data_IF_842226343465
#
_entry.id   IF_842226343465
#
_cell.length_a   1.000
_cell.length_b   1.000
_cell.length_c   1.000
_cell.angle_alpha   90.00
_cell.angle_beta   90.00
_cell.angle_gamma   90.00
#
_symmetry.space_group_name_H-M   'P 1'
#
loop_
_entity.id
_entity.type
_entity.pdbx_description
1 polymer ?
#
# COMPACT_ATOMS: atom_id res chain seq x y z
N UNK A 1 -35.20 72.29 -11.75
CA UNK A 1 -34.26 72.06 -12.88
C UNK A 1 -33.14 71.44 -12.80
N UNK A 2 -32.44 70.37 -13.25
CA UNK A 2 -31.23 69.95 -13.47
C UNK A 2 -30.03 70.63 -12.79
N UNK A 3 -28.77 69.88 -12.18
CA UNK A 3 -28.09 68.46 -12.90
C UNK A 3 -26.85 69.15 -12.47
N UNK A 4 -25.68 68.91 -11.23
CA UNK A 4 -24.75 68.34 -11.61
C UNK A 4 -23.36 68.26 -12.39
N UNK A 5 -22.59 68.00 -11.76
CA UNK A 5 -20.86 68.16 -12.20
C UNK A 5 -20.33 69.53 -12.15
N UNK A 6 -18.77 69.35 -11.72
CA UNK A 6 -17.82 68.49 -11.03
C UNK A 6 -15.95 69.28 -10.68
N UNK A 7 -16.12 67.95 -10.06
CA UNK A 7 -14.42 68.38 -9.52
C UNK A 7 -13.70 69.58 -9.47
N UNK A 8 -12.42 68.97 -8.54
CA UNK A 8 -11.14 69.08 -8.33
C UNK A 8 -10.58 70.50 -7.18
N UNK A 9 -10.16 69.91 -6.64
CA UNK A 9 -8.28 70.12 -6.16
C UNK A 9 -7.95 69.59 -4.93
N UNK A 10 -6.94 68.44 -4.69
CA UNK A 10 -6.39 68.41 -3.46
C UNK A 10 -4.74 68.75 -4.06
N UNK A 11 -4.35 69.67 -2.96
CA UNK A 11 -2.82 69.98 -3.02
C UNK A 11 -2.67 69.92 -1.50
N UNK A 12 -1.93 69.22 -1.35
CA UNK A 12 -1.44 68.99 -0.11
C UNK A 12 -0.14 68.69 -0.67
N UNK A 13 1.02 69.87 -0.19
CA UNK A 13 2.53 68.40 0.14
C UNK A 13 3.26 69.96 1.20
N UNK A 14 4.11 69.32 2.36
CA UNK A 14 5.14 70.42 2.85
C UNK A 14 5.19 71.17 3.83
N UNK A 15 6.14 70.67 5.17
CA UNK A 15 6.89 70.29 5.14
C UNK A 15 7.11 69.99 6.60
N UNK A 16 7.91 68.70 7.06
CA UNK A 16 8.72 68.65 8.36
C UNK A 16 8.28 68.50 9.64
N UNK A 17 8.36 67.13 9.98
CA UNK A 17 9.48 67.48 11.14
C UNK A 17 10.36 65.88 11.46
N UNK A 18 11.28 65.63 11.02
CA UNK A 18 12.38 64.21 11.48
C UNK A 18 12.41 64.17 12.69
N UNK A 19 11.52 63.78 13.69
CA UNK A 19 12.31 63.07 15.07
C UNK A 19 12.69 62.00 15.04
N UNK A 20 14.03 61.98 14.30
CA UNK A 20 14.89 60.70 15.06
C UNK A 20 14.17 59.92 15.87
N UNK A 21 13.18 58.81 15.97
CA UNK A 21 13.54 57.89 17.09
C UNK A 21 14.16 56.84 16.73
N UNK A 22 15.02 56.34 18.01
CA UNK A 22 15.69 55.06 18.05
C UNK A 22 15.48 53.93 17.54
N UNK A 23 15.47 53.59 16.20
CA UNK A 23 15.26 52.27 16.06
C UNK A 23 16.23 50.78 16.60
N UNK A 24 15.63 50.63 17.97
CA UNK A 24 16.09 49.74 18.65
C UNK A 24 14.80 48.47 17.77
N UNK A 25 15.64 47.58 17.07
CA UNK A 25 15.01 46.20 16.93
C UNK A 25 13.98 45.79 17.94
N UNK A 26 12.41 46.02 17.29
CA UNK A 26 11.64 45.56 18.06
C UNK A 26 11.85 43.94 18.10
N UNK A 27 11.68 43.56 19.86
CA UNK A 27 12.17 42.02 19.83
C UNK A 27 10.62 41.49 19.26
N UNK A 28 11.04 40.96 17.83
CA UNK A 28 10.09 39.96 17.60
C UNK A 28 9.93 39.26 18.76
N UNK A 29 8.80 39.21 19.41
CA UNK A 29 8.39 38.63 20.58
C UNK A 29 7.63 37.38 19.71
N UNK A 30 8.17 36.09 19.80
CA UNK A 30 8.33 35.04 19.57
C UNK A 30 6.23 34.95 19.50
N UNK A 31 5.94 34.78 18.30
CA UNK A 31 4.21 34.49 17.71
C UNK A 31 4.39 32.97 18.29
N UNK A 32 4.10 32.55 19.72
CA UNK A 32 3.63 31.18 20.24
C UNK A 32 2.41 30.99 19.49
N UNK A 33 2.13 30.70 18.28
CA UNK A 33 1.20 30.10 18.10
C UNK A 33 1.30 29.13 18.37
N UNK A 34 0.94 28.72 19.63
CA UNK A 34 0.36 27.10 20.18
C UNK A 34 -0.04 26.18 18.74
N UNK A 35 1.05 25.06 18.35
CA UNK A 35 0.20 24.75 16.72
C UNK A 35 -0.46 23.63 17.40
N UNK A 36 -1.68 24.14 17.45
CA UNK A 36 -3.04 22.96 17.20
C UNK A 36 -2.51 21.97 16.37
N UNK A 37 -2.74 20.55 16.85
CA UNK A 37 -2.70 20.00 15.97
C UNK A 37 -3.27 19.32 14.91
N UNK A 38 -2.99 18.95 13.99
CA UNK A 38 -4.13 18.74 12.70
C UNK A 38 -4.56 17.48 12.99
N UNK A 39 -4.48 16.28 13.62
CA UNK A 39 -4.99 15.67 13.72
C UNK A 39 -5.44 15.45 15.60
N UNK A 40 -6.27 14.71 15.85
CA UNK A 40 -6.84 14.46 17.22
C UNK A 40 -6.51 12.94 17.55
N UNK A 41 -6.14 12.53 18.55
CA UNK A 41 -6.06 11.12 18.93
C UNK A 41 -7.56 10.98 19.64
N UNK A 42 -8.20 10.06 19.22
CA UNK A 42 -9.52 9.00 19.20
C UNK A 42 -9.02 7.82 19.83
N UNK A 43 -9.42 7.83 21.22
CA UNK A 43 -8.90 6.52 22.24
C UNK A 43 -9.61 5.38 21.51
N UNK A 44 -9.17 4.17 21.88
CA UNK A 44 -9.62 2.63 21.39
C UNK A 44 -10.85 2.43 22.34
N UNK A 45 -10.99 3.17 23.67
CA UNK A 45 -12.42 3.06 24.71
C UNK A 45 -13.76 3.47 23.38
N UNK A 46 -13.63 4.74 22.59
CA UNK A 46 -14.36 5.54 22.08
C UNK A 46 -14.60 4.64 19.92
N UNK A 47 -13.07 4.01 20.36
CA UNK A 47 -13.58 3.91 18.46
C UNK A 47 -13.49 2.00 18.56
N UNK A 48 -13.80 1.24 19.76
CA UNK A 48 -13.66 -0.10 20.06
C UNK A 48 -12.76 -1.00 19.17
N UNK A 49 -11.45 0.00 18.45
CA UNK A 49 -10.37 -1.14 17.97
C UNK A 49 -9.62 -1.23 19.18
N UNK A 50 -9.11 -2.61 19.11
CA UNK A 50 -8.35 -3.16 20.17
C UNK A 50 -7.19 -4.11 19.61
N UNK A 51 -7.40 -4.02 18.32
CA UNK A 51 -6.34 -4.43 17.62
C UNK A 51 -4.65 -4.63 17.56
N UNK A 52 -3.72 -5.41 17.81
CA UNK A 52 -2.36 -5.63 18.02
C UNK A 52 -2.26 -6.58 17.46
N UNK A 53 -1.08 -5.98 16.23
CA UNK A 53 0.08 -7.19 16.55
C UNK A 53 0.97 -7.66 16.72
N UNK A 54 1.02 -8.62 17.87
CA UNK A 54 1.97 -8.73 18.25
C UNK A 54 2.48 -9.94 18.00
N UNK A 55 4.32 -9.58 17.87
CA UNK A 55 5.53 -10.43 17.50
C UNK A 55 6.02 -10.87 18.84
N UNK A 56 6.16 -12.75 18.86
CA UNK A 56 6.78 -13.20 19.54
C UNK A 56 8.23 -13.67 18.85
N UNK A 57 9.16 -13.49 19.47
CA UNK A 57 10.52 -13.88 19.24
C UNK A 57 11.00 -15.11 19.84
N UNK A 58 11.83 -16.00 19.22
CA UNK A 58 12.42 -16.68 20.24
C UNK A 58 14.30 -17.35 19.78
N UNK A 59 15.03 -17.98 19.99
CA UNK A 59 16.33 -17.66 19.63
C UNK A 59 16.35 -18.25 18.58
N UNK A 60 15.70 -18.74 17.48
CA UNK A 60 15.67 -19.50 16.38
C UNK A 60 14.96 -18.28 15.10
N UNK A 61 13.84 -17.73 15.93
CA UNK A 61 12.95 -16.71 15.55
C UNK A 61 13.00 -15.32 15.53
N UNK A 62 14.00 -14.61 15.69
CA UNK A 62 14.33 -13.42 15.76
C UNK A 62 14.79 -12.66 14.81
N UNK A 63 14.91 -11.42 14.93
CA UNK A 63 15.67 -9.90 13.72
C UNK A 63 17.15 -10.51 13.67
N UNK A 64 17.98 -11.19 14.26
CA UNK A 64 19.26 -11.71 13.59
C UNK A 64 19.15 -13.00 12.65
N UNK A 65 18.34 -13.41 12.38
CA UNK A 65 17.60 -14.63 12.00
C UNK A 65 16.90 -14.64 10.29
N UNK A 66 16.19 -13.84 10.92
CA UNK A 66 15.12 -13.71 9.95
C UNK A 66 14.68 -12.17 10.04
N UNK A 67 15.57 -10.84 9.13
CA UNK A 67 15.49 -9.59 9.59
C UNK A 67 14.00 -9.08 9.34
N UNK A 68 13.10 -9.43 8.09
CA UNK A 68 11.82 -9.34 8.07
C UNK A 68 10.66 -9.75 8.89
N UNK A 69 11.29 -10.01 9.94
CA UNK A 69 10.50 -10.31 11.44
C UNK A 69 9.46 -9.09 11.82
N UNK A 70 9.77 -7.91 11.47
CA UNK A 70 9.06 -6.94 12.16
C UNK A 70 8.32 -6.25 10.52
N UNK A 71 8.11 -6.94 8.92
CA UNK A 71 7.60 -6.54 7.90
C UNK A 71 6.69 -7.42 8.00
N UNK A 72 5.40 -6.50 7.42
CA UNK A 72 4.23 -6.75 7.70
C UNK A 72 3.03 -5.90 8.90
N UNK A 73 2.46 -6.61 8.79
CA UNK A 73 0.91 -5.54 9.89
C UNK A 73 0.38 -4.27 9.33
N UNK A 74 0.13 -4.34 7.71
CA UNK A 74 -1.07 -3.74 7.36
C UNK A 74 -2.32 -3.47 7.70
N UNK A 75 -2.81 -2.52 7.22
CA UNK A 75 -4.21 -2.03 7.15
C UNK A 75 -4.88 -1.81 5.59
N UNK A 76 -5.60 -2.70 5.48
CA UNK A 76 -6.64 -2.45 4.23
C UNK A 76 -7.61 -1.33 4.84
N UNK A 77 -8.33 -0.86 3.90
CA UNK A 77 -9.65 0.08 3.71
C UNK A 77 -10.45 0.76 2.70
N UNK A 78 -11.71 0.22 3.06
CA UNK A 78 -12.56 -0.27 2.11
C UNK A 78 -14.40 -0.18 2.67
N UNK A 79 -15.11 0.44 1.95
CA UNK A 79 -16.71 -0.05 2.49
C UNK A 79 -17.41 -1.28 1.83
N UNK A 80 -17.24 -2.15 3.04
CA UNK A 80 -17.27 -3.55 2.41
C UNK A 80 -19.20 -4.29 2.31
N UNK A 81 -20.13 -2.80 2.84
CA UNK A 81 -21.09 -3.19 2.68
C UNK A 81 -22.27 -2.01 1.64
N UNK A 82 -21.55 -1.29 1.48
CA UNK A 82 -21.86 -0.29 0.48
C UNK A 82 -22.74 0.33 1.37
N UNK A 83 -22.67 1.12 2.81
CA UNK A 83 -23.38 1.60 3.90
C UNK A 83 -22.81 3.19 3.52
N UNK A 84 -21.62 3.24 2.88
CA UNK A 84 -20.70 4.88 2.68
C UNK A 84 -19.80 4.91 3.89
N UNK A 85 -19.89 4.22 4.59
CA UNK A 85 -18.75 3.96 5.39
C UNK A 85 -17.29 3.23 5.53
N UNK A 86 -16.28 4.18 5.54
CA UNK A 86 -14.99 3.06 5.58
C UNK A 86 -14.77 1.85 6.97
N UNK A 87 -14.72 0.93 6.37
CA UNK A 87 -14.40 -0.37 7.43
C UNK A 87 -12.76 -1.10 7.19
N UNK A 88 -12.15 -1.45 8.49
CA UNK A 88 -10.93 -1.73 8.36
C UNK A 88 -10.81 -2.82 8.37
N UNK A 89 -9.71 -3.58 7.86
CA UNK A 89 -8.92 -4.96 7.92
C UNK A 89 -7.69 -4.93 8.47
N UNK A 90 -7.18 -5.40 9.47
CA UNK A 90 -5.91 -5.70 10.10
C UNK A 90 -5.33 -6.93 9.73
N UNK A 91 -4.37 -7.05 9.18
CA UNK A 91 -3.25 -7.91 9.43
C UNK A 91 -2.52 -7.97 10.16
N UNK A 92 -2.51 -9.54 10.54
CA UNK A 92 -1.46 -9.95 11.71
C UNK A 92 -0.30 -10.99 11.90
N UNK A 93 0.53 -10.95 12.15
CA UNK A 93 1.93 -11.58 12.06
C UNK A 93 2.09 -13.09 12.17
N UNK A 94 1.21 -13.04 13.08
CA UNK A 94 1.78 -14.28 13.81
C UNK A 94 -0.06 -14.85 14.60
N UNK A 95 -0.76 -14.21 14.38
CA UNK A 95 -1.99 -14.23 15.44
C UNK A 95 -3.46 -13.94 13.92
N UNK A 96 -4.45 -14.35 14.24
CA UNK A 96 -6.00 -14.02 13.40
C UNK A 96 -5.76 -12.57 13.01
N UNK A 97 -5.69 -12.28 11.73
CA UNK A 97 -6.30 -10.89 11.13
C UNK A 97 -7.75 -10.52 12.08
N UNK A 98 -7.92 -9.16 11.77
CA UNK A 98 -9.22 -8.87 12.47
C UNK A 98 -10.07 -7.76 11.60
N UNK A 99 -11.46 -7.80 10.76
CA UNK A 99 -11.96 -6.90 10.56
C UNK A 99 -13.11 -6.65 11.46
N UNK A 100 -13.10 -4.85 11.16
CA UNK A 100 -13.87 -4.44 12.06
C UNK A 100 -14.64 -3.26 10.78
N UNK A 101 -16.34 -3.45 11.55
CA UNK A 101 -17.58 -2.82 10.59
C UNK A 101 -17.50 -1.30 11.22
N UNK A 102 -17.31 -0.47 10.57
CA UNK A 102 -17.85 1.06 10.70
C UNK A 102 -19.20 1.10 11.16
N UNK A 103 -19.52 1.78 12.45
CA UNK A 103 -20.92 2.15 12.14
C UNK A 103 -21.22 3.40 12.87
N UNK A 104 -20.61 4.17 12.13
CA UNK A 104 -20.75 5.46 12.30
C UNK A 104 -19.90 6.63 13.67
N UNK A 105 -19.49 7.64 13.13
CA UNK A 105 -18.94 8.35 14.76
C UNK A 105 -17.70 7.85 15.09
N UNK A 106 -16.77 7.29 14.22
CA UNK A 106 -15.65 6.43 14.66
C UNK A 106 -15.76 5.26 15.60
N UNK A 107 -17.23 4.81 15.60
CA UNK A 107 -17.43 3.19 16.37
C UNK A 107 -17.03 2.27 15.61
N UNK A 108 -16.35 1.20 16.01
CA UNK A 108 -16.25 0.01 14.91
C UNK A 108 -16.46 -0.98 16.00
N UNK A 109 -17.04 -2.40 14.94
CA UNK A 109 -17.58 -3.60 16.04
C UNK A 109 -16.48 -4.07 15.24
N UNK A 110 -15.62 -5.04 16.28
CA UNK A 110 -14.97 -6.46 15.67
C UNK A 110 -15.66 -7.37 15.04
N UNK A 111 -15.90 -7.54 13.86
CA UNK A 111 -17.03 -8.74 12.96
C UNK A 111 -15.75 -10.01 12.52
N UNK A 112 -14.71 -10.21 12.54
CA UNK A 112 -14.16 -11.37 12.14
C UNK A 112 -14.53 -12.49 11.48
N UNK A 113 -15.14 -13.01 13.17
CA UNK A 113 -15.54 -14.89 13.42
C UNK A 113 -16.89 -14.45 12.67
N UNK A 114 -17.77 -13.46 12.43
CA UNK A 114 -18.92 -13.53 11.94
C UNK A 114 -18.82 -13.40 10.35
N UNK A 115 -17.72 -12.79 9.88
CA UNK A 115 -17.49 -12.50 8.48
C UNK A 115 -16.61 -13.65 7.70
N UNK A 116 -16.50 -14.70 8.88
CA UNK A 116 -15.14 -15.32 8.25
C UNK A 116 -14.39 -15.39 8.03
N UNK A 117 -13.45 -14.52 8.30
CA UNK A 117 -12.30 -13.50 7.53
C UNK A 117 -10.97 -14.57 8.67
N UNK A 118 -11.33 -14.98 9.66
CA UNK A 118 -10.09 -15.85 10.77
C UNK A 118 -8.84 -16.26 10.16
N UNK A 119 -8.34 -16.12 10.31
CA UNK A 119 -6.38 -16.39 9.58
C UNK A 119 -5.33 -16.84 10.80
N UNK A 120 -5.37 -17.74 11.60
CA UNK A 120 -4.15 -18.04 12.89
C UNK A 120 -3.40 -18.78 12.64
N UNK A 121 -3.13 -18.80 11.03
CA UNK A 121 -2.11 -19.88 10.60
C UNK A 121 -1.02 -19.05 9.66
N UNK A 122 0.13 -19.02 9.91
CA UNK A 122 1.07 -18.77 9.10
C UNK A 122 1.31 -17.42 9.53
N UNK A 123 2.45 -16.16 8.50
CA UNK A 123 2.44 -15.00 8.56
C UNK A 123 1.95 -14.32 7.75
N UNK A 124 1.05 -13.26 7.80
CA UNK A 124 0.34 -12.33 7.14
C UNK A 124 1.10 -10.82 7.30
N UNK A 125 1.35 -10.57 6.02
CA UNK A 125 1.48 -9.06 5.65
C UNK A 125 1.20 -8.16 4.96
N UNK A 126 0.80 -8.03 4.03
CA UNK A 126 0.09 -6.80 3.17
C UNK A 126 -1.41 -7.42 2.68
N UNK A 127 -2.56 -6.64 2.94
CA UNK A 127 -3.43 -6.99 2.63
C UNK A 127 -4.14 -5.63 1.46
N UNK A 128 -5.29 -5.79 0.62
CA UNK A 128 -5.93 -5.18 -0.15
C UNK A 128 -7.38 -5.46 -0.61
N UNK A 129 -8.08 -4.35 -0.24
CA UNK A 129 -9.46 -4.80 -0.58
C UNK A 129 -9.91 -4.60 -2.17
N UNK A 130 -10.32 -4.79 -2.66
CA UNK A 130 -10.82 -4.95 -4.03
C UNK A 130 -11.43 -5.26 -4.48
N UNK A 131 -12.81 -5.08 -5.68
CA UNK A 131 -13.68 -5.62 -6.53
C UNK A 131 -13.39 -6.68 -7.56
N UNK A 132 -12.97 -7.42 -7.05
CA UNK A 132 -12.05 -8.44 -8.10
C UNK A 132 -13.14 -8.70 -9.05
N UNK A 133 -14.39 -9.26 -8.69
CA UNK A 133 -15.06 -9.81 -9.87
C UNK A 133 -16.27 -8.82 -10.19
N UNK A 134 -16.14 -7.81 -10.19
CA UNK A 134 -16.76 -6.75 -10.84
C UNK A 134 -18.46 -6.67 -10.30
N UNK A 135 -18.84 -7.10 -9.06
CA UNK A 135 -20.10 -7.49 -8.42
C UNK A 135 -20.53 -6.16 -7.32
N UNK A 136 -19.69 -4.67 -7.92
CA UNK A 136 -19.82 -4.13 -6.99
C UNK A 136 -19.55 -4.39 -4.94
N UNK A 137 -18.87 -4.76 -5.19
CA UNK A 137 -18.49 -5.19 -3.32
C UNK A 137 -17.02 -5.28 -3.24
N UNK A 138 -16.50 -4.80 -2.39
CA UNK A 138 -15.26 -5.14 -2.36
C UNK A 138 -15.06 -6.75 -1.44
N UNK A 139 -14.27 -7.06 -2.12
CA UNK A 139 -13.37 -8.45 -1.79
C UNK A 139 -12.07 -7.94 -1.25
N UNK A 140 -10.81 -9.35 -0.70
CA UNK A 140 -10.17 -8.53 0.59
C UNK A 140 -9.18 -9.91 -0.26
N UNK A 141 -7.81 -9.65 -0.74
CA UNK A 141 -7.13 -10.27 -0.92
C UNK A 141 -5.73 -10.24 0.26
N UNK A 142 -5.14 -11.43 0.46
CA UNK A 142 -4.40 -11.13 1.58
C UNK A 142 -3.00 -11.60 1.55
N UNK A 143 -1.49 -11.33 1.26
CA UNK A 143 -0.31 -11.88 1.08
C UNK A 143 -0.10 -12.48 2.60
N UNK A 144 0.91 -13.48 2.47
CA UNK A 144 1.23 -14.43 3.35
C UNK A 144 2.89 -14.39 3.22
N UNK A 145 3.62 -14.72 4.27
CA UNK A 145 5.18 -15.05 4.35
C UNK A 145 5.40 -15.81 5.15
N UNK A 146 6.58 -15.48 5.65
CA UNK A 146 7.34 -15.65 7.16
C UNK A 146 7.91 -17.21 7.12
N UNK A 147 7.08 -18.20 6.97
CA UNK A 147 6.99 -19.40 6.99
C UNK A 147 8.29 -20.45 6.44
N UNK A 148 9.37 -20.10 6.38
CA UNK A 148 10.38 -20.58 6.03
C UNK A 148 10.81 -21.83 5.48
N UNK A 149 10.14 -22.67 6.01
CA UNK A 149 9.56 -24.75 6.13
C UNK A 149 8.54 -24.77 5.46
N UNK A 150 7.63 -23.91 5.95
CA UNK A 150 6.35 -24.76 5.12
C UNK A 150 5.52 -23.87 4.27
N UNK A 151 5.36 -24.08 2.92
CA UNK A 151 5.13 -23.38 1.85
C UNK A 151 3.06 -23.28 1.86
N UNK A 152 2.53 -23.90 2.32
CA UNK A 152 0.71 -24.41 2.70
C UNK A 152 0.87 -22.90 3.74
N UNK A 153 1.71 -22.41 4.94
CA UNK A 153 1.80 -21.68 5.53
C UNK A 153 1.50 -20.48 5.01
N UNK A 154 2.18 -20.07 3.46
CA UNK A 154 2.68 -18.98 2.88
C UNK A 154 1.58 -18.45 1.78
N UNK A 155 1.02 -19.99 1.53
CA UNK A 155 -0.70 -19.19 0.51
C UNK A 155 -1.66 -18.73 1.19
N UNK A 156 -1.12 -17.05 -0.29
CA UNK A 156 -2.67 -16.09 0.03
C UNK A 156 -3.72 -16.15 0.13
N UNK A 157 -4.31 -15.79 0.63
CA UNK A 157 -5.84 -15.61 0.79
C UNK A 157 -6.43 -14.56 0.18
N UNK A 158 -7.97 -15.07 -0.67
CA UNK A 158 -8.77 -14.42 -1.48
C UNK A 158 -9.81 -14.58 -0.88
N UNK A 159 -10.59 -13.27 0.27
CA UNK A 159 -11.78 -13.58 0.25
C UNK A 159 -12.95 -12.47 -0.09
N UNK A 160 -13.97 -13.87 -0.80
CA UNK A 160 -15.22 -13.07 -1.66
C UNK A 160 -15.93 -12.55 -0.97
N UNK A 161 -16.44 -11.32 -1.16
CA UNK A 161 -17.64 -10.91 -0.52
C UNK A 161 -19.04 -11.82 -0.83
N UNK A 162 -20.12 -11.94 0.10
CA UNK A 162 -21.46 -12.43 -0.14
C UNK A 162 -22.23 -11.73 0.45
N UNK A 163 -21.91 -10.36 0.30
CA UNK A 163 -22.89 -9.31 0.46
C UNK A 163 -23.90 -9.05 1.59
N UNK A 164 -23.78 -10.02 2.48
CA UNK A 164 -24.29 -10.21 3.86
C UNK A 164 -23.31 -10.09 5.25
N UNK A 165 -22.17 -8.98 4.95
CA UNK A 165 -20.83 -9.02 5.52
C UNK A 165 -20.27 -10.07 6.22
N UNK A 166 -20.42 -11.32 5.57
CA UNK A 166 -19.88 -12.56 5.21
C UNK A 166 -18.67 -12.66 4.17
N UNK A 167 -18.00 -13.53 4.27
CA UNK A 167 -16.68 -13.53 3.06
C UNK A 167 -16.56 -15.06 3.00
N UNK A 168 -16.10 -15.40 1.86
CA UNK A 168 -15.19 -17.29 1.67
C UNK A 168 -14.50 -17.13 0.92
N UNK A 169 -13.48 -17.63 1.20
CA UNK A 169 -11.97 -18.26 0.60
C UNK A 169 -12.32 -18.65 -0.57
N UNK A 170 -11.27 -18.04 -1.28
CA UNK A 170 -11.61 -18.60 -3.24
C UNK A 170 -10.03 -18.59 -3.31
N UNK A 171 -9.21 -18.09 -2.88
CA UNK A 171 -7.73 -18.10 -3.99
C UNK A 171 -7.34 -19.05 -4.45
N UNK A 172 -7.47 -20.62 -4.01
CA UNK A 172 -7.34 -21.43 -5.19
C UNK A 172 -8.62 -21.51 -6.13
N UNK A 173 -9.31 -21.31 -6.04
CA UNK A 173 -10.14 -21.27 -7.47
C UNK A 173 -10.11 -19.92 -8.11
N UNK A 174 -9.31 -18.99 -7.49
CA UNK A 174 -9.09 -17.89 -8.96
C UNK A 174 -7.02 -17.81 -9.24
N UNK A 175 -6.66 -19.43 -8.86
CA UNK A 175 -5.53 -19.27 -8.99
C UNK A 175 -4.29 -17.82 -8.06
N UNK A 176 -4.84 -17.87 -7.38
CA UNK A 176 -4.15 -16.58 -6.79
C UNK A 176 -3.73 -17.26 -4.93
N UNK A 177 -3.72 -18.09 -4.75
CA UNK A 177 -3.35 -18.86 -3.55
C UNK A 177 -2.15 -19.02 -3.77
N UNK A 178 -1.35 -18.38 -3.89
CA UNK A 178 0.15 -18.27 -4.09
C UNK A 178 0.96 -18.37 -3.10
N UNK A 179 2.10 -19.11 -3.19
CA UNK A 179 3.16 -19.87 -1.78
C UNK A 179 4.17 -19.05 -1.90
N UNK A 180 4.61 -18.08 -2.30
CA UNK A 180 5.77 -17.57 -2.14
C UNK A 180 6.08 -16.34 -0.96
N UNK A 181 6.54 -15.62 -0.50
CA UNK A 181 7.14 -14.90 0.15
C UNK A 181 6.46 -13.52 -0.12
N UNK A 182 4.97 -13.26 0.03
CA UNK A 182 4.23 -12.31 -0.67
C UNK A 182 4.54 -11.07 0.66
N UNK A 183 4.71 -10.14 -0.08
CA UNK A 183 4.72 -8.39 0.91
C UNK A 183 3.44 -7.81 0.92
N UNK A 184 3.22 -7.62 -0.40
CA UNK A 184 2.02 -6.36 -1.14
C UNK A 184 1.36 -6.89 -2.38
N UNK A 185 0.19 -6.73 -2.51
CA UNK A 185 -0.74 -6.97 -3.94
C UNK A 185 -0.90 -5.41 -4.44
N UNK A 186 -0.98 -5.24 -5.50
CA UNK A 186 -1.53 -4.43 -6.41
C UNK A 186 -2.47 -4.43 -7.33
N UNK A 187 -3.31 -4.80 -7.61
CA UNK A 187 -4.42 -4.27 -8.99
C UNK A 187 -4.40 -3.31 -9.82
N UNK A 188 -4.40 -3.46 -10.77
CA UNK A 188 -4.39 -2.28 -11.82
C UNK A 188 -4.67 -3.33 -13.20
N UNK A 189 -5.09 -2.45 -14.05
CA UNK A 189 -5.08 -2.70 -16.08
C UNK A 189 -4.10 -2.75 -16.82
N UNK A 190 -3.33 -3.64 -16.52
CA UNK A 190 -1.93 -3.32 -17.28
C UNK A 190 -2.16 -3.39 -19.07
N UNK A 191 -3.24 -4.01 -19.44
CA UNK A 191 -3.13 -4.08 -20.68
C UNK A 191 -4.36 -3.72 -21.01
N UNK A 192 -5.28 -2.52 -20.69
CA UNK A 192 -6.16 -1.32 -20.65
C UNK A 192 -7.38 -2.49 -21.18
N UNK A 193 -7.65 -4.22 -20.72
CA UNK A 193 -8.78 -4.48 -21.07
C UNK A 193 -10.12 -4.37 -20.12
N UNK A 194 -9.95 -3.24 -19.70
CA UNK A 194 -10.90 -2.91 -18.06
C UNK A 194 -10.86 -4.04 -17.41
N UNK A 195 -10.25 -5.13 -17.23
CA UNK A 195 -10.70 -5.76 -15.93
C UNK A 195 -9.38 -5.58 -15.06
N UNK A 196 -9.29 -5.95 -13.81
CA UNK A 196 -7.65 -5.66 -12.93
C UNK A 196 -7.22 -7.02 -12.59
N UNK A 197 -5.81 -6.58 -13.11
CA UNK A 197 -4.64 -8.00 -13.11
C UNK A 197 -4.08 -7.51 -11.67
N UNK A 198 -3.12 -8.31 -11.80
CA UNK A 198 -2.31 -8.34 -10.13
C UNK A 198 -1.07 -8.51 -10.20
N UNK A 199 -0.30 -7.47 -9.53
CA UNK A 199 0.93 -7.64 -9.58
C UNK A 199 1.23 -7.84 -7.72
N UNK A 200 1.65 -8.82 -7.34
CA UNK A 200 2.64 -9.36 -6.43
C UNK A 200 3.95 -9.01 -6.40
N UNK A 201 3.95 -8.20 -5.29
CA UNK A 201 5.10 -8.12 -4.54
C UNK A 201 5.69 -9.27 -3.57
N UNK A 202 6.84 -9.75 -3.92
CA UNK A 202 7.49 -10.65 -3.36
C UNK A 202 8.73 -10.24 -2.31
N UNK A 203 9.39 -11.29 -1.95
CA UNK A 203 10.94 -10.87 -1.33
C UNK A 203 12.03 -12.30 -0.99
N UNK A 204 12.91 -12.50 -1.07
CA UNK A 204 13.65 -13.24 -0.82
C UNK A 204 13.97 -13.75 0.61
N UNK A 205 14.01 -15.30 0.96
CA UNK A 205 14.41 -15.24 1.95
C UNK A 205 15.27 -16.10 2.50
N UNK A 206 16.60 -15.49 1.67
CA UNK A 206 18.13 -16.18 2.24
C UNK A 206 18.69 -14.42 2.76
N UNK A 207 18.51 -14.01 3.66
CA UNK A 207 18.93 -13.15 4.10
C UNK A 207 20.25 -12.96 4.70
N UNK A 208 20.77 -14.27 4.60
CA UNK A 208 22.50 -14.05 4.77
C UNK A 208 23.05 -13.71 3.15
N UNK A 209 22.75 -14.29 2.26
CA UNK A 209 23.16 -13.22 0.88
C UNK A 209 22.42 -11.99 0.41
N UNK A 210 22.48 -10.96 1.48
CA UNK A 210 21.87 -9.78 1.37
C UNK A 210 22.70 -9.00 1.03
N UNK A 211 23.69 -9.52 0.97
CA UNK A 211 25.18 -8.05 0.48
C UNK A 211 25.80 -8.80 -1.11
N UNK A 212 24.69 -9.55 -1.53
CA UNK A 212 25.22 -10.02 -2.79
C UNK A 212 24.20 -9.71 -4.41
N UNK A 213 24.57 -8.85 -5.02
CA UNK A 213 23.66 -8.84 -6.16
C UNK A 213 23.17 -10.40 -6.99
N UNK A 214 22.49 -10.78 -7.47
CA UNK A 214 22.04 -11.99 -7.98
C UNK A 214 21.73 -11.40 -10.12
N UNK A 215 22.89 -12.01 -10.99
CA UNK A 215 23.13 -11.26 -11.83
C UNK A 215 21.82 -12.30 -12.57
N UNK A 216 21.71 -13.69 -11.70
CA UNK A 216 20.81 -14.75 -12.72
C UNK A 216 19.40 -14.55 -12.43
N UNK A 217 18.77 -13.27 -12.12
CA UNK A 217 17.69 -13.34 -11.83
C UNK A 217 16.95 -12.80 -13.42
N UNK A 218 17.58 -12.75 -14.72
CA UNK A 218 17.06 -12.71 -15.60
C UNK A 218 16.14 -13.60 -16.81
N UNK A 219 17.19 -15.13 -15.68
CA UNK A 219 17.05 -16.15 -17.09
C UNK A 219 16.17 -16.96 -16.64
N UNK A 220 15.56 -17.29 -15.26
CA UNK A 220 15.33 -18.13 -14.15
C UNK A 220 14.64 -17.67 -13.47
N UNK A 221 13.40 -17.70 -13.50
CA UNK A 221 11.96 -17.30 -12.31
C UNK A 221 12.71 -18.01 -11.55
N UNK A 222 12.45 -17.48 -9.98
CA UNK A 222 12.58 -18.37 -8.67
C UNK A 222 11.15 -18.04 -8.62
N UNK A 223 10.22 -18.70 -8.13
CA UNK A 223 9.14 -19.75 -8.01
C UNK A 223 8.62 -19.05 -6.80
N UNK A 224 9.32 -18.54 -5.92
CA UNK A 224 8.60 -18.22 -4.80
C UNK A 224 9.38 -16.61 -4.08
N UNK A 225 10.28 -15.82 -5.00
CA UNK A 225 10.75 -14.84 -4.54
C UNK A 225 10.99 -13.73 -5.24
N UNK A 226 10.52 -14.77 -6.92
CA UNK A 226 10.05 -13.16 -8.41
C UNK A 226 9.39 -12.41 -7.39
N UNK A 227 8.83 -11.36 -7.55
CA UNK A 227 7.47 -10.48 -7.88
C UNK A 227 6.72 -11.20 -9.33
N UNK A 228 5.63 -11.10 -8.91
CA UNK A 228 4.51 -12.08 -9.64
C UNK A 228 3.86 -11.04 -10.79
N UNK A 229 3.33 -11.19 -12.04
CA UNK A 229 2.63 -10.58 -12.47
C UNK A 229 1.40 -11.83 -12.93
N UNK A 230 -0.14 -11.43 -12.42
CA UNK A 230 -1.12 -12.73 -13.04
C UNK A 230 -2.04 -11.13 -13.86
N UNK A 231 -2.41 -12.27 -15.40
CA UNK A 231 -3.30 -11.08 -15.76
C UNK A 231 -5.02 -11.95 -15.40
N UNK A 232 -5.41 -11.37 -15.55
CA UNK A 232 -7.03 -11.93 -15.37
C UNK A 232 -7.91 -12.27 -16.35
N UNK A 233 -7.97 -13.59 -16.43
CA UNK A 233 -8.64 -14.40 -17.40
C UNK A 233 -9.80 -14.78 -17.42
N UNK A 234 -10.63 -13.54 -16.73
CA UNK A 234 -12.41 -13.54 -15.97
C UNK A 234 -12.59 -14.40 -14.66
N UNK A 235 -12.03 -15.88 -14.73
CA UNK A 235 -12.83 -16.54 -14.01
C UNK A 235 -11.39 -17.16 -13.03
N UNK A 236 -10.08 -17.24 -13.96
CA UNK A 236 -8.96 -17.21 -13.26
C UNK A 236 -8.02 -16.09 -13.43
N UNK A 237 -6.73 -16.36 -12.66
CA UNK A 237 -5.83 -15.11 -12.97
C UNK A 237 -4.17 -16.45 -13.68
N UNK A 238 -3.85 -15.93 -14.75
CA UNK A 238 -2.65 -16.31 -15.36
C UNK A 238 -1.57 -15.61 -14.86
N UNK A 239 -0.54 -16.63 -14.82
CA UNK A 239 0.87 -16.24 -13.66
C UNK A 239 1.55 -16.05 -15.23
N UNK A 240 2.11 -14.68 -15.49
CA UNK A 240 2.63 -14.28 -17.01
C UNK A 240 3.34 -13.87 -16.74
N UNK A 241 4.32 -13.89 -15.35
CA UNK A 241 5.95 -13.26 -14.93
C UNK A 241 6.97 -13.13 -16.11
N UNK A 242 7.33 -14.29 -16.41
CA UNK A 242 8.32 -14.88 -17.47
C UNK A 242 7.89 -13.99 -18.91
N UNK A 243 6.72 -14.36 -19.22
CA UNK A 243 6.49 -13.44 -21.05
C UNK A 243 5.84 -12.28 -20.93
N UNK A 244 5.82 -11.79 -19.33
CA UNK A 244 6.06 -9.69 -19.39
C UNK A 244 7.22 -9.70 -18.82
N UNK A 245 8.73 -10.74 -18.62
CA UNK A 245 9.41 -9.70 -18.41
C UNK A 245 9.89 -9.01 -17.13
N UNK A 246 9.42 -9.37 -16.21
CA UNK A 246 9.22 -9.11 -14.64
C UNK A 246 9.82 -10.04 -13.68
N UNK A 247 10.06 -10.72 -14.29
CA UNK A 247 11.27 -11.63 -13.60
C UNK A 247 12.45 -11.14 -12.48
N UNK A 248 12.08 -11.76 -11.26
CA UNK A 248 13.48 -10.46 -10.83
C UNK A 248 13.73 -11.58 -9.43
N UNK A 249 14.89 -11.39 -8.45
CA UNK A 249 15.09 -11.70 -6.96
C UNK A 249 15.43 -11.01 -6.25
N UNK A 250 14.65 -9.76 -5.69
CA UNK A 250 14.97 -8.96 -4.88
C UNK A 250 14.18 -9.09 -3.55
N UNK A 251 14.51 -8.16 -2.65
CA UNK A 251 13.61 -8.23 -1.26
C UNK A 251 12.56 -6.68 -1.01
N UNK A 252 11.44 -7.54 -1.99
CA UNK A 252 10.63 -6.40 -2.27
C UNK A 252 9.92 -6.11 -1.38
N UNK A 253 9.57 -4.62 -1.07
CA UNK A 253 8.64 -4.13 0.44
C UNK A 253 7.61 -3.29 -0.28
N UNK A 254 7.48 -3.03 -1.21
CA UNK A 254 6.35 -2.42 -1.78
C UNK A 254 6.03 -1.86 -3.56
N UNK A 255 5.14 -1.29 -3.96
CA UNK A 255 5.29 -1.00 -5.27
C UNK A 255 4.38 0.44 -5.19
N UNK A 256 4.43 0.75 -6.38
CA UNK A 256 3.72 2.04 -6.54
C UNK A 256 3.15 1.84 -8.12
N UNK A 257 2.21 1.82 -8.53
CA UNK A 257 1.91 2.38 -9.71
C UNK A 257 1.03 2.94 -10.71
N UNK A 258 1.86 3.68 -11.67
CA UNK A 258 1.26 5.13 -12.15
C UNK A 258 1.77 5.22 -14.01
N UNK A 259 1.78 5.66 -14.51
CA UNK A 259 1.89 6.21 -15.85
C UNK A 259 3.47 6.83 -15.27
N UNK A 260 4.63 6.49 -15.53
CA UNK A 260 5.70 7.18 -15.00
C UNK A 260 6.38 8.06 -16.59
N UNK A 261 6.09 7.30 -17.48
CA UNK A 261 6.76 7.91 -18.82
C UNK A 261 5.59 9.00 -19.88
N UNK A 262 4.44 8.77 -19.22
CA UNK A 262 3.23 9.96 -20.07
C UNK A 262 2.83 9.24 -21.10
N UNK A 263 2.76 7.79 -21.35
CA UNK A 263 1.88 7.10 -22.37
C UNK A 263 0.34 6.85 -22.47
N UNK A 264 0.28 7.00 -20.71
CA UNK A 264 -0.80 6.48 -20.55
C UNK A 264 -1.09 5.14 -19.96
N UNK A 265 -0.38 3.68 -20.42
CA UNK A 265 -0.42 2.81 -19.67
C UNK A 265 0.31 2.98 -18.37
N UNK A 266 -0.52 1.63 -16.88
CA UNK A 266 0.25 2.17 -16.19
C UNK A 266 1.49 1.79 -16.26
N UNK A 267 2.37 1.70 -15.21
CA UNK A 267 3.89 1.53 -15.25
C UNK A 267 4.09 0.80 -13.58
N UNK A 268 5.08 -0.26 -13.35
CA UNK A 268 5.26 -0.32 -12.22
C UNK A 268 6.63 0.15 -11.09
N UNK A 269 6.61 0.78 -10.12
CA UNK A 269 8.08 1.17 -9.42
C UNK A 269 7.78 0.47 -8.19
N UNK A 270 9.15 -0.81 -8.17
CA UNK A 270 8.88 -1.51 -7.18
C UNK A 270 10.31 -1.01 -6.21
N UNK A 271 9.74 -1.04 -4.78
CA UNK A 271 10.88 -0.49 -3.84
C UNK A 271 11.21 -1.66 -3.66
N UNK A 272 12.88 -2.20 -2.87
CA UNK A 272 13.48 -2.94 -2.67
C UNK A 272 14.46 -2.42 -1.39
N UNK A 273 14.81 -3.80 -0.27
CA UNK A 273 15.74 -3.89 0.17
C UNK A 273 17.21 -4.12 -0.15
N UNK A 274 18.27 -3.46 0.80
CA UNK A 274 19.31 -4.14 1.09
C UNK A 274 20.19 -3.75 -0.83
N UNK A 275 21.43 -4.56 -1.12
CA UNK A 275 22.27 -4.01 -2.62
C UNK A 275 21.10 -4.00 -3.83
N UNK A 276 20.01 -5.06 -3.87
CA UNK A 276 19.50 -5.23 -4.95
C UNK A 276 18.94 -3.83 -5.24
N UNK A 277 18.84 -3.09 -6.58
CA UNK A 277 18.31 -2.04 -7.21
C UNK A 277 17.07 -2.22 -6.53
N UNK A 278 16.00 -0.90 -6.96
CA UNK A 278 14.74 -0.82 -7.09
C UNK A 278 14.51 -1.16 -8.57
N UNK A 279 13.40 -1.56 -9.23
CA UNK A 279 12.66 -1.62 -9.95
C UNK A 279 12.07 -0.94 -10.86
N UNK A 280 12.01 -0.01 -11.91
CA UNK A 280 11.03 0.73 -13.00
C UNK A 280 10.63 -0.11 -13.91
N UNK A 281 9.60 -0.64 -13.96
CA UNK A 281 8.84 -1.52 -15.01
C UNK A 281 8.04 -0.79 -15.98
N UNK A 282 8.51 -0.34 -17.27
CA UNK A 282 7.81 0.23 -17.86
C UNK A 282 7.08 -0.32 -18.64
N UNK A 283 5.82 -0.36 -18.92
CA UNK A 283 4.70 -1.11 -20.21
C UNK A 283 5.35 -0.46 -21.29
N UNK A 284 5.41 -1.59 -22.16
CA UNK A 284 5.92 -1.49 -23.68
C UNK A 284 4.51 -1.57 -24.36
N UNK A 285 3.35 -1.54 -23.81
CA UNK A 285 2.60 -1.94 -24.80
C UNK A 285 1.68 -2.57 -25.38
N UNK A 286 2.58 -3.66 -25.25
CA UNK A 286 2.57 -5.44 -25.88
C UNK A 286 2.84 -6.55 -25.24
N UNK A 287 2.05 -6.25 -23.52
CA UNK A 287 2.35 -7.84 -22.37
C UNK A 287 3.12 -7.57 -21.69
N UNK A 288 4.53 -6.82 -22.26
CA UNK A 288 5.49 -6.72 -21.57
C UNK A 288 6.28 -5.76 -20.89
N UNK A 289 7.07 -5.14 -19.87
CA UNK A 289 7.84 -4.58 -19.32
C UNK A 289 9.25 -4.28 -19.30
N UNK A 290 10.03 -3.44 -19.28
CA UNK A 290 11.37 -2.92 -18.97
C UNK A 290 11.96 -2.09 -17.78
N UNK A 291 12.58 -2.74 -17.17
CA UNK A 291 13.03 -2.23 -16.32
C UNK A 291 14.12 -0.92 -16.67
N UNK A 292 13.76 -0.11 -16.38
CA UNK A 292 14.50 1.25 -16.86
C UNK A 292 14.95 1.81 -15.78
N UNK A 293 15.13 1.26 -14.49
CA UNK A 293 15.73 2.17 -13.07
C UNK A 293 16.75 3.23 -12.74
N UNK A 294 18.17 2.15 -13.96
CA UNK A 294 19.24 2.69 -13.87
C UNK A 294 19.13 4.45 -15.34
N UNK A 295 18.25 3.72 -15.91
CA UNK A 295 17.89 4.71 -16.75
C UNK A 295 17.15 5.98 -16.82
N UNK A 296 16.49 6.08 -15.72
CA UNK A 296 15.56 7.07 -15.33
C UNK A 296 15.59 7.44 -13.90
N UNK A 297 16.51 6.74 -12.91
CA UNK A 297 16.35 7.69 -11.63
C UNK A 297 18.01 6.99 -11.31
N UNK A 298 18.19 8.32 -11.08
CA UNK A 298 19.99 8.22 -10.31
C UNK A 298 20.17 7.62 -9.21
N UNK A 299 20.57 6.21 -8.51
CA UNK A 299 20.71 5.73 -7.48
C UNK A 299 21.48 5.50 -6.84
#
# INVERSE_FOLDING_TARGET
>A
MNKILILFSFLILLFSSCSVKNNQPKKVEPHSRKNEPLFSLISSEITGIKFRNIITEDLYFNFLNYPYIYNGGGVASGDINNDGLVDLYFTSNQQSNKLYLNKGNFEFENITEKAQVEDDRGWTTGATMIDINHDGYLDIYVCKSGSLKNDLLRKNKLYINQKDNTFQEKAHQFNLDDGGYGTQAYFFDYDKDNDLDLYLVNHRPDFRNNVTISLDGKNNPFPYSSDKLYRNDGKIFTNITQQAGITNNAWGLSAAIGDFNNDTYPDVYVCNDFLESDFLYINNQNGTFTNKILDKISH
#
